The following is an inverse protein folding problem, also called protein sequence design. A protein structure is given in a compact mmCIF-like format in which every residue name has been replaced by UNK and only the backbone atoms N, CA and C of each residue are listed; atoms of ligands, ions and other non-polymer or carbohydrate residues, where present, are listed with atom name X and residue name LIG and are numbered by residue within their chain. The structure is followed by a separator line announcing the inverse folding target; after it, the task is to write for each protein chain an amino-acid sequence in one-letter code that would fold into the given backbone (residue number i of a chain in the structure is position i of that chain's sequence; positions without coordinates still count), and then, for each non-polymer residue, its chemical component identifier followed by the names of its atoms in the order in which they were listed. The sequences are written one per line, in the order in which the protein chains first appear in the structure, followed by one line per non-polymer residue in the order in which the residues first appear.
data_IF_012790017408
#
_entry.id   IF_012790017408
#
_cell.length_a   1.000
_cell.length_b   1.000
_cell.length_c   1.000
_cell.angle_alpha   90.00
_cell.angle_beta   90.00
_cell.angle_gamma   90.00
#
_symmetry.space_group_name_H-M   'P 1'
#
loop_
_entity.id
_entity.type
_entity.pdbx_description
1 polymer ?
#
# COMPACT_ATOMS: atom_id res chain seq x y z
N UNK A 1 19.56 14.44 12.41
CA UNK A 1 18.75 13.91 13.32
C UNK A 1 17.65 13.85 12.59
N UNK A 2 16.85 14.76 11.77
CA UNK A 2 15.62 15.19 11.87
C UNK A 2 15.74 14.29 10.12
N UNK A 3 16.39 14.22 9.56
CA UNK A 3 16.12 13.56 8.01
C UNK A 3 15.91 12.15 7.92
N UNK A 4 17.13 11.32 8.97
CA UNK A 4 17.43 9.93 9.61
C UNK A 4 15.63 10.06 10.31
N UNK A 5 15.19 10.31 11.09
CA UNK A 5 14.03 10.08 11.72
C UNK A 5 12.69 10.05 10.40
N UNK A 6 13.16 10.69 9.46
CA UNK A 6 11.75 10.57 8.59
C UNK A 6 11.95 9.04 7.30
N UNK A 7 13.32 8.79 7.88
CA UNK A 7 13.39 7.58 6.44
C UNK A 7 12.96 6.86 7.53
N UNK A 8 12.90 6.18 8.77
CA UNK A 8 12.78 5.37 9.21
C UNK A 8 10.65 5.29 9.30
N UNK A 9 10.12 6.02 9.58
CA UNK A 9 8.67 6.35 10.01
C UNK A 9 7.93 6.37 8.39
N UNK A 10 8.87 6.78 7.25
CA UNK A 10 8.08 6.53 6.08
C UNK A 10 8.06 5.12 6.02
N UNK A 11 9.41 4.33 5.97
CA UNK A 11 9.80 2.45 5.83
C UNK A 11 8.51 1.89 6.75
N UNK A 12 8.10 2.71 8.56
CA UNK A 12 6.99 2.02 9.42
C UNK A 12 5.50 2.41 8.64
N UNK A 13 5.64 3.36 8.02
CA UNK A 13 4.09 3.96 7.66
C UNK A 13 4.10 2.71 6.10
N UNK A 14 4.99 2.72 5.65
CA UNK A 14 4.83 1.16 4.79
C UNK A 14 4.34 0.24 5.05
N UNK A 15 5.17 -0.09 5.75
CA UNK A 15 5.21 -1.92 6.22
C UNK A 15 3.68 -1.95 7.33
N UNK A 16 3.21 -0.84 8.03
CA UNK A 16 1.79 -0.66 8.71
C UNK A 16 0.72 -1.05 7.45
N UNK A 17 1.29 -0.04 6.61
CA UNK A 17 -0.06 0.29 5.51
C UNK A 17 -0.27 -1.31 4.98
N UNK A 18 1.06 -1.68 4.22
CA UNK A 18 0.94 -3.22 3.60
C UNK A 18 0.67 -4.51 4.28
N UNK A 19 0.32 -4.39 5.56
CA UNK A 19 -0.01 -4.87 6.31
C UNK A 19 -1.85 -5.04 6.82
N UNK A 20 -2.12 -4.10 6.91
CA UNK A 20 -3.07 -4.01 7.14
C UNK A 20 -4.03 -4.05 5.47
N UNK A 21 -3.51 -3.73 4.23
CA UNK A 21 -4.13 -3.89 3.52
C UNK A 21 -4.09 -5.42 2.80
N UNK A 22 -3.06 -5.86 3.38
CA UNK A 22 -3.15 -7.72 2.86
C UNK A 22 -3.85 -8.43 3.98
N UNK A 23 -3.76 -7.92 5.20
CA UNK A 23 -4.87 -8.40 5.64
C UNK A 23 -6.42 -8.45 5.37
N UNK A 24 -6.69 -7.17 4.68
CA UNK A 24 -8.30 -6.49 4.23
C UNK A 24 -8.35 -7.40 2.92
N UNK A 25 -7.32 -7.43 1.93
CA UNK A 25 -7.11 -8.48 0.83
C UNK A 25 -7.59 -10.04 1.07
N UNK A 26 -7.36 -10.90 2.26
CA UNK A 26 -7.53 -12.08 2.62
C UNK A 26 -8.45 -12.32 3.18
N UNK A 27 -9.14 -11.43 4.19
CA UNK A 27 -10.65 -11.10 4.19
C UNK A 27 -11.63 -11.04 3.50
N UNK A 28 -11.75 -10.41 2.00
CA UNK A 28 -12.40 -10.28 0.91
C UNK A 28 -12.28 -11.62 0.16
N UNK A 29 -10.84 -11.98 0.23
CA UNK A 29 -10.56 -13.31 -0.85
C UNK A 29 -11.16 -14.92 -0.07
N UNK A 30 -11.51 -14.88 1.11
CA UNK A 30 -12.26 -15.87 2.01
C UNK A 30 -13.40 -15.84 1.70
N UNK A 31 -13.94 -14.84 2.42
CA UNK A 31 -15.28 -14.30 2.27
C UNK A 31 -16.05 -14.64 0.75
N UNK A 32 -15.01 -14.45 0.16
CA UNK A 32 -15.68 -14.83 -1.65
C UNK A 32 -15.56 -16.03 -2.40
N UNK A 33 -14.97 -17.11 -1.74
CA UNK A 33 -15.45 -18.06 -1.57
C UNK A 33 -16.34 -18.79 -0.86
N UNK A 34 -16.63 -18.40 0.39
CA UNK A 34 -17.56 -19.22 1.33
C UNK A 34 -18.97 -18.56 0.96
N UNK A 35 -18.98 -16.62 0.37
CA UNK A 35 -20.37 -16.36 -0.43
C UNK A 35 -20.86 -16.86 -1.26
N UNK A 36 -22.07 -17.50 -1.16
CA UNK A 36 -23.09 -17.80 -1.93
C UNK A 36 -23.68 -16.69 -2.85
N UNK A 37 -23.84 -16.55 -4.53
CA UNK A 37 -24.98 -15.80 -5.20
C UNK A 37 -25.11 -16.30 -6.19
N UNK A 38 -26.00 -16.35 -6.96
CA UNK A 38 -26.52 -17.02 -7.69
C UNK A 38 -26.17 -18.36 -8.34
N UNK A 39 -26.56 -19.48 -7.25
CA UNK A 39 -26.39 -20.51 -6.91
C UNK A 39 -24.68 -20.96 -7.09
N UNK A 40 -23.86 -19.45 -7.65
CA UNK A 40 -22.24 -20.49 -6.59
C UNK A 40 -21.19 -19.55 -6.22
N UNK A 41 -20.58 -19.66 -5.41
CA UNK A 41 -19.36 -18.72 -4.98
C UNK A 41 -19.22 -17.46 -5.70
N UNK A 42 -19.14 -16.09 -5.06
CA UNK A 42 -18.88 -15.04 -5.53
C UNK A 42 -17.35 -14.95 -6.30
N UNK A 43 -16.81 -15.58 -5.67
CA UNK A 43 -15.48 -15.25 -6.19
C UNK A 43 -15.24 -16.28 -7.75
N UNK A 44 -16.27 -16.81 -8.13
CA UNK A 44 -16.85 -17.38 -9.84
C UNK A 44 -17.15 -16.22 -10.55
N UNK A 45 -17.42 -14.99 -10.17
CA UNK A 45 -17.62 -14.07 -11.25
C UNK A 45 -16.43 -12.95 -11.20
N UNK A 46 -16.33 -13.10 -12.80
CA UNK A 46 -14.93 -12.55 -13.36
C UNK A 46 -14.57 -11.07 -12.73
N UNK A 47 -15.99 -10.03 -12.37
CA UNK A 47 -16.04 -8.95 -11.69
C UNK A 47 -15.17 -9.03 -10.32
N UNK A 48 -15.18 -10.09 -9.41
CA UNK A 48 -14.42 -9.93 -8.17
C UNK A 48 -13.15 -10.35 -8.33
N UNK A 49 -13.07 -11.75 -9.55
CA UNK A 49 -12.06 -12.36 -9.27
C UNK A 49 -10.68 -11.30 -10.04
N UNK A 50 -11.01 -10.41 -10.95
CA UNK A 50 -10.38 -9.15 -11.34
C UNK A 50 -10.28 -8.18 -10.11
N UNK A 51 -10.81 -7.60 -9.27
CA UNK A 51 -10.42 -7.35 -7.88
C UNK A 51 -9.51 -7.99 -7.43
N UNK A 52 -9.52 -9.21 -6.88
CA UNK A 52 -8.68 -9.81 -6.24
C UNK A 52 -7.17 -10.08 -7.17
N UNK A 53 -7.54 -10.26 -8.18
CA UNK A 53 -6.13 -10.25 -9.19
C UNK A 53 -5.55 -8.73 -8.80
N UNK A 54 -5.96 -7.89 -9.16
CA UNK A 54 -5.63 -6.57 -9.09
C UNK A 54 -4.91 -6.28 -7.81
N UNK A 55 -5.64 -6.45 -6.50
CA UNK A 55 -5.06 -6.45 -4.90
C UNK A 55 -3.78 -7.18 -4.79
N UNK A 56 -3.98 -8.43 -5.65
CA UNK A 56 -2.46 -9.37 -5.07
C UNK A 56 -1.55 -9.02 -6.06
N UNK A 57 -1.46 -8.31 -7.09
CA UNK A 57 -0.75 -7.77 -8.19
C UNK A 57 -0.33 -6.35 -7.62
N UNK A 58 -0.55 -5.07 -6.84
CA UNK A 58 -0.33 -4.54 -6.78
C UNK A 58 0.29 -4.45 -4.94
N UNK A 59 -0.44 -5.71 -4.03
CA UNK A 59 -0.39 -6.07 -3.41
C UNK A 59 1.80 -6.34 -3.18
N UNK A 60 1.94 -7.04 -4.10
CA UNK A 60 3.00 -7.62 -3.95
C UNK A 60 4.16 -6.71 -5.04
N UNK A 61 3.94 -6.28 -5.96
CA UNK A 61 4.46 -4.78 -6.19
C UNK A 61 4.99 -3.71 -5.22
N UNK A 62 4.05 -3.90 -4.66
CA UNK A 62 4.39 -2.92 -2.90
C UNK A 62 5.15 -3.36 -2.13
N UNK A 63 5.43 -4.66 -1.55
CA UNK A 63 6.07 -5.11 -1.01
C UNK A 63 7.12 -5.42 -1.39
N UNK A 64 7.86 -5.43 -2.61
CA UNK A 64 8.93 -5.70 -3.36
C UNK A 64 9.88 -4.61 -3.42
N UNK A 65 9.20 -3.53 -3.00
CA UNK A 65 9.79 -2.44 -2.90
C UNK A 65 9.89 -1.45 -1.54
N UNK A 66 9.41 -2.07 -0.57
CA UNK A 66 9.39 -1.81 0.38
C UNK A 66 10.66 -2.84 1.31
N UNK A 67 10.66 -4.10 0.90
CA UNK A 67 11.55 -4.39 1.12
C UNK A 67 13.36 -4.59 0.36
N UNK A 68 12.95 -4.08 -0.59
CA UNK A 68 13.79 -3.63 -1.25
C UNK A 68 14.39 -2.42 -0.52
N UNK A 69 14.16 -1.73 -0.45
CA UNK A 69 14.24 0.32 0.12
C UNK A 69 14.76 -0.53 1.73
N UNK A 70 14.21 -1.49 2.24
CA UNK A 70 14.81 -1.89 3.79
C UNK A 70 16.07 -2.37 3.40
N UNK A 71 16.54 -3.47 2.69
CA UNK A 71 17.57 -3.93 2.42
C UNK A 71 18.65 -2.57 1.96
N UNK A 72 18.41 -1.91 1.15
CA UNK A 72 19.13 -0.63 0.94
C UNK A 72 19.60 0.30 1.99
N UNK A 73 18.62 0.76 3.59
CA UNK A 73 18.59 0.72 4.46
C UNK A 73 19.67 0.10 5.32
N UNK A 74 19.76 -1.53 4.98
CA UNK A 74 20.61 -2.26 5.93
C UNK A 74 22.14 -2.37 5.30
N UNK A 75 22.29 -1.78 3.98
CA UNK A 75 23.31 -2.28 3.55
C UNK A 75 24.01 -1.27 3.13
N UNK A 76 23.59 0.27 4.11
CA UNK A 76 23.99 1.26 4.26
C UNK A 76 24.47 2.01 2.93
N UNK A 77 23.26 2.46 1.98
CA UNK A 77 23.47 3.26 0.90
C UNK A 77 23.15 4.40 1.55
N UNK A 78 24.01 5.48 -0.05
CA UNK A 78 23.71 7.15 -0.11
C UNK A 78 22.53 7.36 1.34
N UNK A 79 22.39 8.18 2.48
CA UNK A 79 21.13 8.61 3.01
C UNK A 79 20.69 9.19 2.03
N UNK A 80 21.10 10.27 0.71
CA UNK A 80 20.07 11.09 0.37
C UNK A 80 19.41 9.97 -0.62
N UNK A 81 20.01 8.85 -1.18
CA UNK A 81 19.23 8.38 -2.14
C UNK A 81 18.30 7.88 -1.52
N UNK A 82 18.75 6.74 -0.49
CA UNK A 82 17.56 6.23 0.34
C UNK A 82 16.36 7.55 0.76
N UNK A 83 16.82 8.44 1.12
CA UNK A 83 15.67 9.46 1.72
C UNK A 83 14.61 9.57 0.19
N UNK A 84 15.00 10.03 -1.08
CA UNK A 84 13.97 10.13 -2.26
C UNK A 84 13.32 8.88 -2.18
N UNK A 85 14.19 7.44 -2.38
CA UNK A 85 13.61 6.22 -2.64
C UNK A 85 12.33 5.82 -1.19
N UNK A 86 12.87 6.42 -0.11
CA UNK A 86 11.46 5.87 1.32
C UNK A 86 10.52 6.86 0.75
N UNK A 87 10.50 8.01 -0.08
CA UNK A 87 9.29 8.94 -0.15
C UNK A 87 8.41 7.97 -1.42
N UNK A 88 9.15 7.72 -2.24
CA UNK A 88 7.87 6.61 -3.09
C UNK A 88 7.89 5.60 -2.97
N UNK A 89 8.04 5.10 -2.25
CA UNK A 89 7.64 3.96 -1.41
C UNK A 89 6.50 4.23 -0.27
N UNK A 90 6.82 5.71 0.35
CA UNK A 90 5.48 5.95 1.24
C UNK A 90 4.36 6.16 0.19
N UNK A 91 4.34 6.74 -0.61
CA UNK A 91 3.20 7.25 -1.39
C UNK A 91 2.90 6.15 -2.19
N UNK A 92 3.30 5.01 -2.95
CA UNK A 92 3.31 4.02 -3.66
C UNK A 92 2.08 3.28 -2.95
N UNK A 93 2.75 2.68 -1.22
CA UNK A 93 2.63 1.79 -0.89
C UNK A 93 1.05 2.50 0.17
N UNK A 94 0.94 3.48 0.43
CA UNK A 94 -0.69 4.44 1.05
C UNK A 94 -1.68 4.34 0.15
N UNK A 95 -1.16 4.56 -1.32
CA UNK A 95 -2.10 4.86 -2.24
C UNK A 95 -3.00 3.29 -2.60
N UNK A 96 -1.64 2.65 -2.75
CA UNK A 96 -2.08 0.90 -3.14
C UNK A 96 -2.89 0.43 -2.07
N UNK A 97 -2.48 0.82 -0.60
CA UNK A 97 -3.65 0.44 0.50
C UNK A 97 -4.86 0.83 0.17
N UNK A 98 -5.19 2.17 0.41
CA UNK A 98 -6.41 2.45 -0.36
C UNK A 98 -6.92 1.67 -1.06
N UNK A 99 -6.34 1.53 -2.21
CA UNK A 99 -7.33 1.09 -3.65
C UNK A 99 -7.37 -0.32 -3.38
N UNK A 100 -6.72 -1.21 -2.25
CA UNK A 100 -6.87 -2.65 -2.00
C UNK A 100 -8.00 -3.03 -0.66
N UNK A 101 -8.01 -1.64 -0.08
CA UNK A 101 -9.28 -1.64 1.04
C UNK A 101 -10.67 -1.26 0.71
N UNK A 102 -10.20 -0.29 -0.14
CA UNK A 102 -11.16 -0.31 -1.37
C UNK A 102 -11.96 -1.28 -1.40
N UNK A 103 -11.71 -1.71 -2.60
CA UNK A 103 -11.89 -3.14 -3.61
C UNK A 103 -12.02 -4.18 -2.28
N UNK A 104 -11.45 -4.72 -1.42
CA UNK A 104 -11.83 -5.44 -0.17
C UNK A 104 -13.01 -5.10 0.61
N UNK A 105 -13.22 -4.15 0.53
CA UNK A 105 -15.04 -3.80 1.37
C UNK A 105 -15.99 -3.84 0.18
N UNK A 106 -15.72 -3.67 -1.06
CA UNK A 106 -16.58 -3.51 -2.29
C UNK A 106 -16.95 -5.14 -2.39
N UNK A 107 -16.11 -5.84 -1.83
CA UNK A 107 -16.36 -7.53 -2.12
C UNK A 107 -17.03 -7.86 -1.14
N UNK A 108 -16.83 -7.51 -0.02
CA UNK A 108 -17.88 -7.81 1.32
C UNK A 108 -19.53 -7.33 1.11
N UNK A 109 -19.38 -6.07 0.46
CA UNK A 109 -20.55 -5.56 0.40
C UNK A 109 -21.18 -4.84 1.90
N UNK A 110 -22.26 -5.36 1.78
CA UNK A 110 -23.16 -4.74 3.20
C UNK A 110 -22.22 -5.11 4.16
N UNK A 111 -22.09 -6.01 4.48
CA UNK A 111 -21.24 -6.77 5.78
C UNK A 111 -19.80 -6.22 5.94
N UNK A 112 -18.81 -5.86 4.70
CA UNK A 112 -18.09 -4.85 5.24
C UNK A 112 -18.30 -3.64 5.61
N UNK A 113 -19.27 -3.22 5.55
CA UNK A 113 -19.71 -1.73 6.19
C UNK A 113 -20.02 -2.13 7.48
N UNK A 114 -20.11 -2.87 8.32
CA UNK A 114 -20.70 -3.12 9.61
C UNK A 114 -19.13 -3.43 10.42
N UNK A 115 -19.09 -2.67 11.92
CA UNK A 115 -18.29 -2.72 12.43
C UNK A 115 -17.90 -3.72 12.79
N UNK A 116 -18.28 -5.03 13.23
CA UNK A 116 -18.20 -6.26 13.56
C UNK A 116 -16.88 -6.80 12.18
N UNK A 117 -17.27 -6.05 10.98
CA UNK A 117 -15.88 -6.56 9.72
C UNK A 117 -14.28 -5.92 10.31
N UNK A 118 -13.53 -6.69 10.40
CA UNK A 118 -12.31 -5.96 10.56
C UNK A 118 -11.89 -4.95 9.73
N UNK A 119 -12.33 -5.03 8.02
CA UNK A 119 -12.28 -4.19 6.69
C UNK A 119 -12.54 -3.05 6.81
N UNK A 120 -13.77 -2.73 7.54
CA UNK A 120 -14.67 -1.47 7.63
C UNK A 120 -13.60 -0.34 8.61
N UNK A 121 -12.77 -0.88 9.31
CA UNK A 121 -12.20 -0.13 10.46
C UNK A 121 -10.54 0.28 9.65
N UNK A 122 -10.16 -1.31 9.18
CA UNK A 122 -9.03 -0.69 8.54
C UNK A 122 -8.91 0.23 7.01
N UNK A 123 -10.66 0.20 6.57
CA UNK A 123 -10.55 1.25 5.85
C UNK A 123 -10.37 2.65 6.08
N UNK A 124 -11.00 3.18 7.11
CA UNK A 124 -10.82 4.23 7.94
C UNK A 124 -9.09 4.48 8.49
N UNK A 125 -8.82 3.48 9.29
CA UNK A 125 -6.99 3.19 10.12
C UNK A 125 -6.80 3.99 8.55
N UNK A 126 -6.22 3.08 7.81
CA UNK A 126 -5.61 3.30 6.18
C UNK A 126 -5.21 4.37 5.52
N UNK A 127 -6.62 5.41 5.82
CA UNK A 127 -6.78 6.05 5.08
C UNK A 127 -5.60 7.47 5.38
N UNK A 128 -5.91 7.44 6.71
CA UNK A 128 -4.74 8.46 7.46
C UNK A 128 -3.53 8.52 6.83
N UNK A 129 -2.62 7.24 6.27
CA UNK A 129 -1.48 6.83 6.16
C UNK A 129 -1.44 7.69 4.85
N UNK A 130 -2.34 8.27 3.91
CA UNK A 130 -2.22 9.24 2.80
C UNK A 130 -1.62 11.14 3.32
N UNK A 131 -1.93 11.07 4.57
CA UNK A 131 -2.14 12.40 4.69
C UNK A 131 -0.99 12.66 5.76
N UNK A 132 -0.46 12.03 7.17
CA UNK A 132 0.70 11.87 8.11
C UNK A 132 1.77 11.56 7.33
N UNK A 133 2.90 12.18 8.12
CA UNK A 133 4.32 11.95 7.83
C UNK A 133 4.42 12.68 6.34
N UNK A 134 3.98 13.26 5.87
CA UNK A 134 3.71 14.09 4.61
C UNK A 134 2.82 13.34 3.76
N UNK A 135 2.02 14.38 2.99
CA UNK A 135 0.71 14.10 2.38
C UNK A 135 1.44 13.03 1.09
N UNK A 136 0.13 12.36 0.49
CA UNK A 136 0.77 12.08 -0.99
C UNK A 136 1.54 13.53 -2.01
N UNK A 137 0.97 14.84 -1.85
CA UNK A 137 1.09 15.91 -2.26
C UNK A 137 2.79 15.96 -2.05
N UNK A 138 2.92 15.93 -0.62
CA UNK A 138 4.47 16.52 -0.49
C UNK A 138 5.36 15.20 -0.66
N UNK A 139 4.73 13.94 -0.83
CA UNK A 139 5.84 13.09 -0.76
C UNK A 139 6.18 13.19 -3.15
N UNK A 140 5.32 13.20 -3.53
CA UNK A 140 5.65 14.13 -4.88
C UNK A 140 5.92 15.26 -5.26
N UNK A 141 6.18 16.08 -4.59
CA UNK A 141 6.88 17.18 -4.40
C UNK A 141 8.40 17.09 -3.76
N UNK A 142 8.72 16.33 -3.22
CA UNK A 142 9.55 15.47 -2.59
C UNK A 142 10.70 14.84 -3.65
N UNK A 143 9.75 14.04 -3.85
CA UNK A 143 10.14 13.31 -5.46
C UNK A 143 10.57 13.94 -6.75
N UNK A 144 9.77 15.04 -7.10
CA UNK A 144 10.24 16.28 -7.96
C UNK A 144 10.93 16.69 -7.72
N UNK A 145 11.45 17.26 -7.07
CA UNK A 145 12.26 18.21 -6.21
C UNK A 145 14.00 17.39 -6.45
N UNK A 146 13.62 15.78 -6.19
CA UNK A 146 15.02 14.81 -6.21
C UNK A 146 15.49 14.78 -7.85
N UNK A 147 14.08 14.71 -8.61
CA UNK A 147 14.32 14.04 -10.18
C UNK A 147 15.24 15.56 -10.61
N UNK A 148 14.77 17.27 -10.29
CA UNK A 148 15.39 17.96 -10.75
C UNK A 148 16.76 18.20 -10.69
N UNK A 149 16.86 17.72 -9.16
CA UNK A 149 18.80 17.77 -8.94
C UNK A 149 19.65 16.55 -9.26
N UNK A 150 18.65 15.60 -9.51
CA UNK A 150 19.81 14.57 -9.83
C UNK A 150 19.50 13.76 -10.93
N UNK A 151 18.61 14.21 -11.71
CA UNK A 151 17.91 13.40 -12.49
C UNK A 151 17.17 11.87 -12.19
N UNK A 152 16.58 11.48 -13.41
CA UNK A 152 15.57 10.08 -12.96
C UNK A 152 16.35 9.09 -12.59
N UNK A 153 17.04 8.80 -12.58
CA UNK A 153 18.06 7.77 -12.90
C UNK A 153 17.98 7.16 -11.08
N UNK A 154 17.84 8.01 -10.06
CA UNK A 154 17.97 7.80 -8.57
C UNK A 154 16.80 6.68 -8.26
N UNK A 155 15.51 6.76 -9.11
CA UNK A 155 14.54 5.73 -9.25
C UNK A 155 14.40 4.77 -10.28
N UNK A 156 15.01 4.58 -11.40
CA UNK A 156 15.00 3.80 -12.09
C UNK A 156 16.20 2.82 -12.41
N UNK A 157 17.54 3.02 -11.79
CA UNK A 157 18.51 2.16 -11.96
C UNK A 157 18.75 1.83 -10.52
N UNK A 158 18.96 0.24 -10.30
CA UNK A 158 19.25 -0.38 -9.49
C UNK A 158 20.30 -1.47 -8.63
#
# INVERSE_FOLDING_TARGET
LTKDWFVEARLQIAAHTLGGATRSAEVAADYAKERVQFERPIIDFQGVEFMLADMATELMAAKTLMYRIAWEIDAGLDRKLVHARVSALKLFSSEVAGRVVDKALQILGGRGYMRENPVERLYRDLRVDRIWEGTSEIQRAVIGGQIKKRGLDIYTQW
#
